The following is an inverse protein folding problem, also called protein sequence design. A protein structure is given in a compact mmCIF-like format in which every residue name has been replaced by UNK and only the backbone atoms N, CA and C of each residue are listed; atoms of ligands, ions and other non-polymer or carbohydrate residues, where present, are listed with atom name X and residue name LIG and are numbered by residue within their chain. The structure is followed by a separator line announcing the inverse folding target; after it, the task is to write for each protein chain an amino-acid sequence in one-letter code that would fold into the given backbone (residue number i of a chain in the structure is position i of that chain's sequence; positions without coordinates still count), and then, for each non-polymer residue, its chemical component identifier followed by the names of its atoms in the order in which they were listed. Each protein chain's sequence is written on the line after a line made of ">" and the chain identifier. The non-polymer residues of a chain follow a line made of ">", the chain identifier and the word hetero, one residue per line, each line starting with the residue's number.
data_IF_708423325178
#
_entry.id   IF_708423325178
#
_cell.length_a   1.000
_cell.length_b   1.000
_cell.length_c   1.000
_cell.angle_alpha   90.00
_cell.angle_beta   90.00
_cell.angle_gamma   90.00
#
_symmetry.space_group_name_H-M   'P 1'
#
loop_
_entity.id
_entity.type
_entity.pdbx_description
1 polymer ?
#
# COMPACT_ATOMS: atom_id res chain seq x y z
N UNK A 1 1.10 -35.87 8.92
CA UNK A 1 0.30 -35.03 7.60
C UNK A 1 1.06 -34.00 7.52
N UNK A 2 1.05 -33.95 5.70
CA UNK A 2 1.75 -32.65 5.22
C UNK A 2 0.82 -31.74 5.11
N UNK A 3 1.25 -30.90 5.96
CA UNK A 3 0.88 -29.15 5.82
C UNK A 3 0.98 -28.77 4.42
N UNK A 4 0.12 -28.74 3.25
CA UNK A 4 0.29 -28.00 2.28
C UNK A 4 0.13 -26.41 2.24
N UNK A 5 1.18 -26.03 2.21
CA UNK A 5 1.80 -24.31 2.23
C UNK A 5 0.53 -23.58 1.34
N UNK A 6 -0.50 -23.65 1.35
CA UNK A 6 -0.62 -22.41 0.11
C UNK A 6 -0.14 -21.52 0.01
N UNK A 7 0.16 -21.03 -1.05
CA UNK A 7 1.27 -19.70 -1.28
C UNK A 7 -0.22 -18.69 -1.26
N UNK A 8 -0.55 -17.57 -0.79
CA UNK A 8 -0.94 -16.74 -0.96
C UNK A 8 -0.17 -16.12 -1.98
N UNK A 9 -0.42 -15.47 -3.14
CA UNK A 9 0.01 -14.76 -3.85
C UNK A 9 -0.92 -13.59 -3.27
N UNK A 10 -0.19 -12.62 -3.18
CA UNK A 10 -0.57 -11.33 -2.51
C UNK A 10 -1.11 -10.35 -3.55
N UNK A 11 -1.95 -9.93 -3.72
CA UNK A 11 -2.53 -8.95 -5.01
C UNK A 11 -2.15 -7.65 -4.75
N UNK A 12 -1.88 -7.46 -5.50
CA UNK A 12 -2.03 -5.35 -5.45
C UNK A 12 -2.98 -5.18 -6.40
N UNK A 13 -4.05 -3.98 -5.38
CA UNK A 13 -5.14 -3.48 -6.20
C UNK A 13 -4.51 -2.55 -7.63
N UNK A 14 -3.53 -1.81 -7.69
CA UNK A 14 -3.02 -1.40 -8.69
C UNK A 14 -1.88 -0.65 -9.23
N UNK A 15 -1.19 -1.10 -10.15
CA UNK A 15 0.01 -0.85 -10.87
C UNK A 15 -0.38 0.52 -11.68
N UNK A 16 0.29 1.71 -11.48
CA UNK A 16 0.30 2.74 -12.34
C UNK A 16 1.65 2.68 -12.90
N UNK A 17 2.15 3.02 -14.42
CA UNK A 17 3.16 3.14 -14.77
C UNK A 17 3.49 4.18 -16.00
N UNK A 18 3.98 5.25 -15.40
CA UNK A 18 4.22 6.41 -16.28
C UNK A 18 5.91 6.74 -16.64
N UNK A 19 6.30 6.23 -17.76
CA UNK A 19 7.48 6.78 -18.51
C UNK A 19 8.47 5.75 -17.54
N UNK A 20 9.17 5.61 -16.94
CA UNK A 20 10.54 4.68 -15.96
C UNK A 20 9.95 4.90 -14.48
N UNK A 21 8.82 5.99 -14.18
CA UNK A 21 8.21 5.80 -12.80
C UNK A 21 7.21 4.49 -12.90
N UNK A 22 7.04 3.91 -11.34
CA UNK A 22 5.81 3.33 -10.89
C UNK A 22 5.81 3.47 -10.27
N UNK A 23 4.35 3.50 -9.72
CA UNK A 23 3.51 3.47 -8.11
C UNK A 23 2.57 2.17 -8.07
N UNK A 24 2.73 1.64 -7.14
CA UNK A 24 2.39 0.40 -6.55
C UNK A 24 1.35 1.03 -5.16
N UNK A 25 -0.36 1.16 -5.79
CA UNK A 25 -1.51 1.29 -4.95
C UNK A 25 -1.64 -0.09 -4.41
N UNK A 26 -2.24 0.32 -3.27
CA UNK A 26 -3.12 -0.39 -2.34
C UNK A 26 -4.45 0.08 -1.73
N UNK A 27 -5.71 -0.07 -1.44
CA UNK A 27 -6.78 0.71 -1.27
C UNK A 27 -7.01 -0.27 0.75
N UNK A 28 -7.24 0.43 1.36
CA UNK A 28 -7.72 0.41 2.55
C UNK A 28 -9.05 0.81 3.42
N UNK A 29 -10.10 0.07 3.22
CA UNK A 29 -11.38 1.20 4.19
C UNK A 29 -10.81 2.30 4.97
N UNK A 30 -9.99 1.02 6.09
CA UNK A 30 -9.83 1.67 7.33
C UNK A 30 -8.72 0.72 7.48
N UNK A 31 -7.69 1.36 9.09
CA UNK A 31 -6.43 0.88 9.02
C UNK A 31 -6.38 1.15 10.41
N UNK A 32 -7.83 0.43 11.30
CA UNK A 32 -8.11 0.67 12.97
C UNK A 32 -6.85 0.38 13.89
N UNK A 33 -5.60 -0.69 13.15
CA UNK A 33 -4.98 -1.45 14.36
C UNK A 33 -3.87 -1.82 12.94
N UNK A 34 -2.49 -1.71 13.96
CA UNK A 34 -1.28 -2.64 13.26
C UNK A 34 -1.13 -3.67 12.87
N UNK A 35 -2.15 -4.55 13.44
CA UNK A 35 -2.70 -5.76 12.49
C UNK A 35 -3.17 -5.80 10.70
N UNK A 36 -4.03 -4.70 10.94
CA UNK A 36 -4.48 -4.16 9.71
C UNK A 36 -3.71 -3.40 8.71
N UNK A 37 -2.93 -2.47 9.11
CA UNK A 37 -1.76 -2.03 8.55
C UNK A 37 -0.61 -3.04 7.76
N UNK A 38 -0.56 -4.51 8.79
CA UNK A 38 0.25 -4.96 8.37
C UNK A 38 0.38 -5.96 7.41
N UNK A 39 -1.12 -6.17 7.66
CA UNK A 39 -2.05 -6.72 6.59
C UNK A 39 -1.79 -6.48 5.27
N UNK A 40 -2.62 -4.70 5.03
CA UNK A 40 -2.54 -3.95 3.75
C UNK A 40 -1.33 -3.54 2.53
N UNK A 41 -0.31 -3.63 4.09
CA UNK A 41 1.14 -3.42 3.21
C UNK A 41 1.85 -4.81 2.97
N UNK A 42 1.34 -5.71 3.58
CA UNK A 42 2.18 -7.05 2.93
C UNK A 42 2.54 -7.75 1.75
N UNK A 43 1.98 -7.49 1.06
CA UNK A 43 1.56 -6.89 -0.81
C UNK A 43 3.20 -6.18 -0.79
N UNK A 44 2.52 -4.87 -0.89
CA UNK A 44 3.71 -3.84 -1.02
C UNK A 44 5.18 -4.39 -0.62
N UNK A 45 5.00 -4.67 0.16
CA UNK A 45 6.59 -5.14 1.10
C UNK A 45 7.55 -6.45 0.56
N UNK A 46 6.67 -7.12 -0.46
CA UNK A 46 6.98 -8.61 -1.18
C UNK A 46 7.62 -7.92 -2.24
N UNK A 47 7.87 -7.14 -2.96
CA UNK A 47 7.79 -6.28 -3.88
C UNK A 47 9.12 -5.57 -3.94
N UNK A 48 10.27 -6.07 -4.53
CA UNK A 48 11.90 -6.52 -4.15
C UNK A 48 12.13 -4.99 -5.14
N UNK A 49 11.77 -3.94 -5.52
CA UNK A 49 11.77 -2.45 -6.23
C UNK A 49 12.22 -1.34 -5.33
N UNK A 50 12.70 -0.62 -5.86
CA UNK A 50 13.31 0.89 -5.66
C UNK A 50 11.51 2.17 -5.74
N UNK A 51 11.01 1.51 -6.40
CA UNK A 51 9.41 2.20 -7.06
C UNK A 51 8.72 1.94 -6.03
N UNK A 52 8.29 3.70 -5.82
CA UNK A 52 6.85 4.13 -4.79
C UNK A 52 5.86 3.58 -4.59
N UNK A 53 5.35 3.17 -3.40
CA UNK A 53 4.08 2.12 -2.82
C UNK A 53 3.54 3.13 -1.80
N UNK A 54 2.36 3.01 -2.26
CA UNK A 54 1.03 3.74 -1.55
C UNK A 54 -0.02 2.90 -0.58
N UNK A 55 -0.44 3.46 -0.07
CA UNK A 55 -1.77 2.72 0.82
C UNK A 55 -3.08 3.78 0.90
N UNK A 56 -3.94 4.33 0.35
CA UNK A 56 -4.83 5.10 0.04
C UNK A 56 -5.75 4.16 0.77
N UNK A 57 -6.23 4.88 2.43
CA UNK A 57 -7.05 4.83 3.83
C UNK A 57 -7.87 5.64 3.61
N UNK A 58 -9.24 4.87 3.57
CA UNK A 58 -10.88 5.54 3.43
C UNK A 58 -11.30 6.66 4.76
N UNK A 59 -10.34 6.75 6.07
CA UNK A 59 -10.37 7.79 7.19
C UNK A 59 -9.73 8.56 7.09
N UNK A 60 -9.82 8.96 8.62
CA UNK A 60 -8.71 10.17 8.57
C UNK A 60 -7.55 10.24 8.90
N UNK A 61 -6.54 9.17 8.56
CA UNK A 61 -5.19 9.09 8.55
C UNK A 61 -4.59 10.37 8.00
N UNK A 62 -3.28 10.79 9.27
CA UNK A 62 -2.47 11.80 9.00
C UNK A 62 -1.52 11.21 8.12
N UNK A 63 -1.70 11.98 6.81
CA UNK A 63 -0.43 11.08 5.88
C UNK A 63 0.64 11.25 5.74
N UNK A 64 1.25 10.18 5.36
CA UNK A 64 3.48 10.29 6.14
C UNK A 64 3.24 8.91 5.42
N UNK A 65 4.54 8.63 5.84
CA UNK A 65 5.47 7.53 5.11
C UNK A 65 5.89 7.01 6.88
N UNK A 66 5.40 5.22 6.81
CA UNK A 66 5.71 4.19 7.76
C UNK A 66 7.08 4.26 7.91
N UNK A 67 7.21 3.16 8.76
CA UNK A 67 8.93 2.93 8.94
C UNK A 67 9.43 1.88 7.85
N UNK A 68 8.38 1.57 6.73
CA UNK A 68 9.27 0.73 5.16
C UNK A 68 9.21 1.39 3.88
N UNK A 69 8.98 2.86 4.47
CA UNK A 69 9.26 3.51 3.27
C UNK A 69 7.30 3.65 2.59
N UNK A 70 6.64 3.67 3.30
CA UNK A 70 5.13 3.03 2.33
C UNK A 70 4.45 4.11 2.37
N UNK A 71 4.08 5.43 1.90
CA UNK A 71 3.39 6.21 2.08
C UNK A 71 1.93 5.93 2.37
N UNK A 72 1.53 6.34 3.73
CA UNK A 72 -0.31 6.13 3.62
C UNK A 72 -0.54 7.15 3.49
N UNK A 73 -1.90 7.43 3.14
CA UNK A 73 -2.43 8.82 2.45
C UNK A 73 -3.46 8.31 2.43
N UNK A 74 -4.97 9.66 3.44
CA UNK A 74 -5.59 9.44 3.51
C UNK A 74 -6.29 9.69 2.36
N UNK A 75 -8.11 9.23 1.49
CA UNK A 75 -8.42 9.33 0.34
C UNK A 75 -8.82 10.80 0.06
N UNK A 76 -8.80 11.34 1.33
CA UNK A 76 -8.85 12.81 0.74
C UNK A 76 -7.83 14.00 0.38
N UNK A 77 -6.80 13.01 0.63
CA UNK A 77 -5.50 14.07 0.39
C UNK A 77 -5.46 13.25 -1.09
N UNK A 78 -5.51 12.24 -1.03
CA UNK A 78 -4.66 11.47 -2.15
C UNK A 78 -6.06 12.08 -3.78
N UNK A 79 -7.17 12.08 -3.53
CA UNK A 79 -8.53 12.59 -4.30
C UNK A 79 -7.79 14.19 -4.60
N UNK A 80 -7.34 14.88 -3.21
CA UNK A 80 -7.23 16.65 -3.75
C UNK A 80 -5.82 16.29 -4.20
N UNK A 81 -5.21 15.62 -4.64
CA UNK A 81 -3.99 15.42 -5.30
C UNK A 81 -2.52 16.40 -4.41
N UNK A 82 -2.41 16.60 -3.42
CA UNK A 82 -1.55 16.70 -2.12
C UNK A 82 -0.26 16.17 -2.07
N UNK A 83 -0.52 15.22 -2.62
CA UNK A 83 1.25 14.68 -3.20
C UNK A 83 0.98 14.71 -4.40
N UNK A 84 2.78 14.81 -4.55
CA UNK A 84 2.21 14.24 -6.41
C UNK A 84 3.51 13.11 -6.28
N UNK A 85 2.95 11.94 -7.13
CA UNK A 85 3.63 10.99 -7.90
C UNK A 85 4.08 11.31 -8.93
#
# INVERSE_FOLDING_TARGET
>A
MRGHLKRRNLEIDFVVNRHDERLYIQSAYALPSQEKMDQEQASLLHIKDGFQKVIVAGDRYISGYNENGILVESLYDFLLGKQKF
#
